data_IF_663735900427
#
_entry.id   IF_663735900427
#
_cell.length_a   1.000
_cell.length_b   1.000
_cell.length_c   1.000
_cell.angle_alpha   90.00
_cell.angle_beta   90.00
_cell.angle_gamma   90.00
#
_symmetry.space_group_name_H-M   'P 1'
#
loop_
_entity.id
_entity.type
_entity.pdbx_description
1 polymer ?
#
# COMPACT_ATOMS: atom_id res chain seq x y z
N UNK A 1 0.97 -24.29 24.13
CA UNK A 1 -0.78 -24.36 24.04
C UNK A 1 -1.34 -23.12 24.36
N UNK A 2 -1.80 -21.90 22.80
CA UNK A 2 -2.01 -20.51 23.66
C UNK A 2 -3.44 -20.47 24.06
N UNK A 3 -3.74 -19.62 24.97
CA UNK A 3 -4.99 -19.26 25.28
C UNK A 3 -6.51 -19.85 24.84
N UNK A 4 -6.48 -19.58 23.54
CA UNK A 4 -7.33 -20.03 22.71
C UNK A 4 -7.49 -21.40 22.30
N UNK A 5 -6.61 -21.90 22.40
CA UNK A 5 -6.30 -23.58 21.94
C UNK A 5 -6.95 -24.49 22.68
N UNK A 6 -6.93 -23.73 24.27
CA UNK A 6 -7.46 -24.20 25.56
C UNK A 6 -9.31 -24.05 25.18
N UNK A 7 -9.97 -23.09 24.73
CA UNK A 7 -11.28 -22.85 24.92
C UNK A 7 -11.74 -24.12 24.24
N UNK A 8 -13.12 -24.51 24.49
CA UNK A 8 -14.24 -26.13 24.27
C UNK A 8 -13.95 -26.01 23.17
N UNK A 9 -14.03 -24.82 21.96
CA UNK A 9 -14.49 -25.10 20.76
C UNK A 9 -13.05 -25.70 19.61
N UNK A 10 -12.12 -25.29 19.92
CA UNK A 10 -10.86 -25.47 19.59
C UNK A 10 -10.15 -26.72 19.93
N UNK A 11 -10.84 -27.24 21.13
CA UNK A 11 -10.29 -28.57 21.99
C UNK A 11 -11.37 -29.26 21.28
N UNK A 12 -12.34 -29.30 21.00
CA UNK A 12 -13.46 -29.91 20.36
C UNK A 12 -13.12 -30.21 18.74
N UNK A 13 -12.53 -28.70 17.70
CA UNK A 13 -12.24 -28.91 16.41
C UNK A 13 -10.77 -28.44 16.65
N UNK A 14 -9.86 -29.53 16.21
CA UNK A 14 -8.68 -29.07 16.82
C UNK A 14 -7.76 -28.59 14.84
N UNK A 15 -8.56 -29.25 14.29
CA UNK A 15 -8.26 -28.73 12.72
C UNK A 15 -8.41 -27.70 12.70
N UNK A 16 -9.19 -26.76 13.12
CA UNK A 16 -10.29 -25.13 12.67
C UNK A 16 -9.22 -24.28 13.17
N UNK A 17 -7.93 -24.50 13.87
CA UNK A 17 -6.76 -23.47 14.07
C UNK A 17 -6.45 -22.86 12.84
N UNK A 18 -5.87 -23.38 12.19
CA UNK A 18 -5.26 -22.75 10.64
C UNK A 18 -6.21 -22.16 9.93
N UNK A 19 -7.49 -22.89 9.65
CA UNK A 19 -8.47 -22.10 8.83
C UNK A 19 -8.83 -20.89 9.04
N UNK A 20 -9.02 -20.88 10.81
CA UNK A 20 -9.89 -19.46 11.36
C UNK A 20 -8.62 -18.50 11.08
N UNK A 21 -7.09 -18.52 11.09
CA UNK A 21 -5.89 -18.05 11.50
C UNK A 21 -6.03 -17.56 9.96
N UNK A 22 -6.42 -18.26 8.79
CA UNK A 22 -5.64 -17.96 7.53
C UNK A 22 -7.22 -16.95 7.08
N UNK A 23 -8.48 -17.07 7.41
CA UNK A 23 -9.62 -16.49 6.95
C UNK A 23 -9.44 -15.39 7.39
N UNK A 24 -8.72 -15.23 9.18
CA UNK A 24 -8.74 -13.92 9.88
C UNK A 24 -7.74 -13.17 9.28
N UNK A 25 -6.58 -13.53 8.79
CA UNK A 25 -5.89 -12.78 8.32
C UNK A 25 -6.16 -12.41 6.79
N UNK A 26 -6.54 -13.31 6.01
CA UNK A 26 -7.11 -13.13 4.71
C UNK A 26 -7.88 -11.70 4.90
N UNK A 27 -9.31 -11.60 5.69
CA UNK A 27 -10.23 -10.70 5.88
C UNK A 27 -9.36 -9.43 6.04
N UNK A 28 -8.35 -9.35 7.30
CA UNK A 28 -7.61 -8.26 7.59
C UNK A 28 -6.43 -7.30 6.40
N UNK A 29 -6.19 -8.48 5.63
CA UNK A 29 -5.80 -7.87 4.27
C UNK A 29 -6.29 -7.61 3.31
N UNK A 30 -7.72 -7.94 2.71
CA UNK A 30 -8.66 -7.29 2.51
C UNK A 30 -9.05 -5.49 2.24
N UNK A 31 -8.48 -5.52 3.49
CA UNK A 31 -9.05 -3.67 3.89
C UNK A 31 -7.44 -3.03 4.14
N UNK A 32 -6.40 -3.66 4.65
CA UNK A 32 -5.09 -3.14 4.51
C UNK A 32 -4.66 -2.26 3.67
N UNK A 33 -4.41 -3.00 2.15
CA UNK A 33 -4.43 -2.66 1.16
C UNK A 33 -4.93 -1.25 0.86
N UNK A 34 -6.03 -1.74 0.40
CA UNK A 34 -6.78 -0.19 0.00
C UNK A 34 -6.87 1.08 0.94
N UNK A 35 -6.66 0.64 2.85
CA UNK A 35 -6.31 1.76 3.71
C UNK A 35 -5.47 2.36 3.50
N UNK A 36 -4.01 1.51 3.38
CA UNK A 36 -3.08 2.32 3.22
C UNK A 36 -2.80 2.93 1.70
N UNK A 37 -3.24 2.44 0.46
CA UNK A 37 -3.70 3.38 -1.02
C UNK A 37 -4.32 4.71 -0.76
N UNK A 38 -5.30 4.78 0.19
CA UNK A 38 -5.90 5.75 0.61
C UNK A 38 -5.42 6.82 1.37
N UNK A 39 -4.45 5.78 2.62
CA UNK A 39 -3.73 7.33 3.72
C UNK A 39 -3.01 7.66 3.10
N UNK A 40 -2.43 7.47 1.89
CA UNK A 40 -0.92 7.25 1.13
C UNK A 40 -0.95 8.11 -0.04
N UNK A 41 -1.26 9.11 -0.55
CA UNK A 41 -2.42 9.28 -2.57
C UNK A 41 -1.04 8.60 -2.88
N UNK A 42 -1.11 8.29 -3.91
CA UNK A 42 -0.63 7.51 -4.97
C UNK A 42 -0.04 8.74 -5.70
N UNK A 43 -1.01 9.56 -6.21
CA UNK A 43 -0.48 11.05 -6.83
C UNK A 43 0.07 12.34 -6.36
N UNK A 44 1.40 12.19 -6.50
CA UNK A 44 2.44 13.42 -6.43
C UNK A 44 2.59 14.30 -7.12
N UNK A 45 3.10 15.52 -7.03
CA UNK A 45 3.46 16.32 -7.43
C UNK A 45 4.85 17.00 -7.21
N UNK A 46 5.77 17.97 -8.06
CA UNK A 46 6.83 18.19 -7.97
C UNK A 46 7.42 19.39 -8.45
N UNK A 47 7.75 20.25 -7.99
CA UNK A 47 8.48 21.67 -9.17
C UNK A 47 9.26 21.29 -10.65
N UNK A 48 9.64 20.97 -11.63
CA UNK A 48 10.17 20.99 -12.47
C UNK A 48 12.08 21.29 -11.93
N UNK A 49 11.88 22.75 -11.18
CA UNK A 49 13.26 23.22 -10.57
C UNK A 49 13.67 21.86 -9.85
N UNK A 50 13.14 20.59 -9.63
CA UNK A 50 13.47 20.23 -8.27
C UNK A 50 13.80 18.41 -9.16
N UNK A 51 14.06 18.66 -10.41
CA UNK A 51 13.82 17.00 -11.01
C UNK A 51 15.58 17.02 -11.76
N UNK A 52 16.20 16.51 -11.82
CA UNK A 52 17.61 16.03 -13.06
C UNK A 52 17.24 16.95 -13.61
N UNK A 53 19.02 17.62 -14.02
CA UNK A 53 19.12 18.74 -14.96
C UNK A 53 19.15 18.04 -16.08
N UNK A 54 19.16 16.63 -16.66
CA UNK A 54 18.78 16.38 -17.86
C UNK A 54 17.14 16.30 -18.44
N UNK A 55 16.48 16.02 -17.23
CA UNK A 55 14.72 16.27 -17.48
C UNK A 55 14.35 17.62 -17.27
N UNK A 56 14.87 18.07 -16.77
CA UNK A 56 15.23 19.91 -16.66
C UNK A 56 15.11 20.49 -18.31
N UNK A 57 16.28 20.03 -18.92
CA UNK A 57 16.44 20.30 -20.21
C UNK A 57 15.34 19.85 -20.85
N UNK A 58 15.00 19.10 -21.36
CA UNK A 58 13.94 18.13 -22.27
C UNK A 58 12.61 18.76 -22.14
N UNK A 59 12.38 19.05 -20.51
CA UNK A 59 11.02 19.95 -20.54
C UNK A 59 10.83 20.73 -20.83
N UNK A 60 12.23 21.79 -20.75
CA UNK A 60 12.20 23.32 -20.92
C UNK A 60 12.48 23.17 -23.06
N UNK A 61 12.91 22.31 -23.22
CA UNK A 61 12.38 22.24 -24.95
C UNK A 61 10.97 21.57 -25.23
N UNK A 62 10.90 20.66 -24.63
CA UNK A 62 9.13 20.52 -25.07
C UNK A 62 8.09 21.13 -24.71
N UNK A 63 7.73 22.06 -23.59
CA UNK A 63 7.11 22.24 -22.52
C UNK A 63 7.73 23.96 -21.50
N UNK A 64 8.02 24.67 -22.03
CA UNK A 64 8.94 25.79 -21.55
C UNK A 64 7.79 26.68 -20.22
N UNK A 65 6.25 26.30 -20.32
CA UNK A 65 5.96 27.24 -19.32
C UNK A 65 5.42 25.60 -18.26
N UNK A 66 5.90 24.61 -18.65
CA UNK A 66 5.61 23.51 -17.51
C UNK A 66 6.16 23.80 -15.75
N UNK A 67 5.76 24.13 -14.63
CA UNK A 67 5.86 24.51 -13.71
C UNK A 67 5.91 22.96 -12.78
N UNK A 68 5.10 22.43 -12.89
CA UNK A 68 5.05 21.25 -11.60
C UNK A 68 4.84 19.74 -13.07
N UNK A 69 5.41 18.67 -12.37
CA UNK A 69 5.10 17.39 -12.85
C UNK A 69 4.41 16.63 -11.42
N UNK A 70 3.49 15.61 -12.26
CA UNK A 70 2.58 14.70 -11.70
C UNK A 70 3.13 13.29 -11.99
N UNK A 71 3.21 12.23 -10.67
CA UNK A 71 4.11 10.77 -10.47
C UNK A 71 3.09 10.06 -9.69
N UNK A 72 3.28 9.01 -9.93
CA UNK A 72 3.12 7.91 -9.03
C UNK A 72 3.97 7.74 -7.70
N UNK A 73 3.96 7.94 -6.60
CA UNK A 73 4.68 7.55 -5.72
C UNK A 73 5.18 5.94 -5.65
N UNK A 74 4.30 5.42 -6.14
CA UNK A 74 4.30 3.29 -6.14
C UNK A 74 3.38 3.13 -4.96
N UNK A 75 3.62 1.93 -5.03
CA UNK A 75 3.11 1.00 -3.84
C UNK A 75 4.34 0.47 -2.82
#
# INVERSE_FOLDING_TARGET
>A
MNTLEKKAFLKRFPWMSAPIQVGLVGFCLVFATPLCCALFPQKSSMSVTSLEAELQAQIREAHPELRRVYFNKGL
#
